data_IF_450424913721
#
_entry.id   IF_450424913721
#
_cell.length_a   1.000
_cell.length_b   1.000
_cell.length_c   1.000
_cell.angle_alpha   90.00
_cell.angle_beta   90.00
_cell.angle_gamma   90.00
#
_symmetry.space_group_name_H-M   'P 1'
#
loop_
_entity.id
_entity.type
_entity.pdbx_description
1 polymer ?
#
# COMPACT_ATOMS: atom_id res chain seq x y z
N UNK A 1 -6.77 -26.96 -13.13
CA UNK A 1 -7.41 -25.53 -14.22
C UNK A 1 -5.86 -26.11 -15.24
N UNK A 2 -6.31 -25.48 -16.30
CA UNK A 2 -5.21 -25.87 -17.62
C UNK A 2 -4.07 -25.02 -17.44
N UNK A 3 -2.59 -25.31 -17.73
CA UNK A 3 -1.45 -24.68 -18.00
C UNK A 3 -1.90 -23.03 -18.40
N UNK A 4 -2.01 -22.96 -19.41
CA UNK A 4 -2.52 -21.84 -20.42
C UNK A 4 -3.69 -21.00 -19.23
N UNK A 5 -4.70 -21.50 -18.53
CA UNK A 5 -5.41 -20.78 -17.97
C UNK A 5 -4.53 -19.95 -16.49
N UNK A 6 -3.84 -21.40 -15.65
CA UNK A 6 -2.71 -20.87 -14.60
C UNK A 6 -1.91 -20.04 -15.14
N UNK A 7 -1.68 -19.90 -16.22
CA UNK A 7 -0.34 -18.67 -16.60
C UNK A 7 -0.87 -17.39 -16.40
N UNK A 8 -2.56 -17.60 -17.82
CA UNK A 8 -3.15 -16.19 -17.61
C UNK A 8 -3.33 -15.58 -15.98
N UNK A 9 -3.83 -16.81 -15.78
CA UNK A 9 -4.44 -16.22 -14.05
C UNK A 9 -2.96 -16.01 -13.50
N UNK A 10 -1.64 -16.47 -13.29
CA UNK A 10 -0.63 -15.77 -12.76
C UNK A 10 0.11 -14.10 -12.93
N UNK A 11 0.01 -14.04 -14.99
CA UNK A 11 -0.01 -12.70 -15.26
C UNK A 11 -0.86 -11.67 -14.29
N UNK A 12 -2.14 -11.96 -14.38
CA UNK A 12 -3.22 -10.74 -13.82
C UNK A 12 -3.19 -10.46 -12.52
N UNK A 13 -2.59 -11.61 -11.47
CA UNK A 13 -2.22 -11.30 -9.93
C UNK A 13 -0.79 -10.82 -9.73
N UNK A 14 0.14 -10.95 -10.39
CA UNK A 14 1.19 -10.16 -10.70
C UNK A 14 1.38 -8.90 -11.12
N UNK A 15 0.16 -8.27 -11.71
CA UNK A 15 -0.02 -7.44 -11.99
C UNK A 15 -0.87 -6.58 -11.17
N UNK A 16 -1.55 -7.05 -10.92
CA UNK A 16 -2.32 -6.68 -9.43
C UNK A 16 -1.40 -6.49 -8.17
N UNK A 17 -0.58 -7.34 -8.22
CA UNK A 17 0.03 -7.20 -7.11
C UNK A 17 1.21 -5.55 -7.38
N UNK A 18 1.72 -5.66 -8.17
CA UNK A 18 2.36 -4.41 -8.90
C UNK A 18 1.51 -3.56 -8.56
N UNK A 19 0.59 -3.09 -8.93
CA UNK A 19 -0.45 -2.40 -8.91
C UNK A 19 -0.53 -1.73 -6.98
N UNK A 20 -0.71 -2.96 -6.64
CA UNK A 20 -1.24 -2.43 -4.98
C UNK A 20 0.48 -2.40 -4.04
N UNK A 21 1.67 -2.86 -4.71
CA UNK A 21 3.10 -2.25 -4.23
C UNK A 21 3.00 -0.37 -4.63
N UNK A 22 2.82 -0.05 -6.04
CA UNK A 22 2.52 1.40 -6.16
C UNK A 22 1.61 1.80 -5.36
N UNK A 23 0.26 1.54 -5.00
CA UNK A 23 -0.68 2.09 -4.37
C UNK A 23 0.06 2.35 -2.93
N UNK A 24 0.65 1.83 -2.53
CA UNK A 24 1.69 1.60 -1.14
C UNK A 24 2.36 2.79 -1.10
N UNK A 25 3.43 2.49 -2.28
CA UNK A 25 4.21 4.05 -2.56
C UNK A 25 3.77 4.75 -2.52
N UNK A 26 2.63 5.34 -2.85
CA UNK A 26 1.88 6.31 -3.40
C UNK A 26 1.33 7.13 -1.84
N UNK A 27 0.80 5.99 -0.93
CA UNK A 27 0.36 6.58 0.38
C UNK A 27 1.43 6.86 0.61
N UNK A 28 2.59 6.28 1.12
CA UNK A 28 3.46 6.93 2.45
C UNK A 28 4.32 7.79 1.71
N UNK A 29 4.44 7.79 0.57
CA UNK A 29 4.73 9.45 -0.02
C UNK A 29 4.19 10.86 0.49
N UNK A 30 2.69 10.48 0.17
CA UNK A 30 1.29 11.26 1.13
C UNK A 30 1.86 11.82 2.63
N UNK A 31 2.07 10.37 3.03
CA UNK A 31 2.45 10.80 4.44
C UNK A 31 3.28 10.97 4.91
N UNK A 32 4.70 11.15 4.00
CA UNK A 32 5.75 11.78 4.37
C UNK A 32 5.61 12.68 4.10
N UNK A 33 4.80 13.96 3.16
CA UNK A 33 4.63 15.03 2.98
C UNK A 33 3.70 15.78 3.99
N UNK A 34 2.82 15.11 4.57
CA UNK A 34 2.10 15.27 5.98
C UNK A 34 2.67 15.64 7.05
N UNK A 35 3.80 14.93 7.55
CA UNK A 35 4.65 14.98 8.28
C UNK A 35 5.79 16.03 8.02
N UNK A 36 6.24 16.19 7.38
CA UNK A 36 6.68 17.80 7.01
C UNK A 36 6.00 18.84 6.56
N UNK A 37 5.20 18.68 6.15
CA UNK A 37 3.89 20.27 6.56
C UNK A 37 3.64 20.17 7.89
N UNK A 38 3.03 18.83 8.57
CA UNK A 38 2.98 19.54 10.31
C UNK A 38 4.86 19.27 10.94
N UNK A 39 5.83 19.46 10.55
CA UNK A 39 7.32 19.78 11.12
C UNK A 39 6.82 21.64 11.16
N UNK A 40 6.70 21.78 9.87
CA UNK A 40 6.83 23.29 9.49
C UNK A 40 5.78 23.78 10.19
N UNK A 41 4.48 23.58 10.20
CA UNK A 41 3.44 24.14 11.11
C UNK A 41 4.14 23.74 12.72
N UNK A 42 4.61 23.35 13.58
CA UNK A 42 5.02 22.99 14.41
C UNK A 42 6.39 24.21 14.92
N UNK A 43 7.07 23.97 13.78
CA UNK A 43 7.77 25.00 13.83
C UNK A 43 7.75 26.48 13.52
N UNK A 44 6.60 26.91 12.76
CA UNK A 44 5.74 27.81 13.00
C UNK A 44 5.04 28.19 13.99
N UNK A 45 4.82 27.41 14.96
CA UNK A 45 4.05 27.42 16.16
C UNK A 45 4.97 28.34 17.41
N UNK A 46 6.28 27.33 17.21
CA UNK A 46 7.10 28.06 18.35
C UNK A 46 7.50 29.77 18.49
N UNK A 47 7.12 30.20 17.18
CA UNK A 47 7.90 31.72 17.48
C UNK A 47 6.40 32.85 17.74
N UNK A 48 5.14 31.93 18.30
CA UNK A 48 3.81 32.37 17.91
C UNK A 48 2.98 32.45 19.97
N UNK A 49 2.47 33.52 20.23
CA UNK A 49 2.19 33.41 21.42
C UNK A 49 1.16 31.88 22.02
N UNK A 50 1.19 31.00 22.85
CA UNK A 50 0.28 29.94 23.01
C UNK A 50 -0.95 30.08 22.72
N UNK A 51 -1.52 30.82 23.46
CA UNK A 51 -3.20 31.51 23.17
C UNK A 51 -3.24 32.18 22.58
N UNK A 52 -2.90 32.54 21.06
CA UNK A 52 -2.70 33.55 19.92
C UNK A 52 -3.97 33.01 18.96
N UNK A 53 -4.90 33.77 18.42
CA UNK A 53 -5.45 33.23 17.21
C UNK A 53 -4.85 32.94 16.41
N UNK A 54 -3.90 33.21 15.83
CA UNK A 54 -2.59 32.44 14.97
C UNK A 54 -2.27 31.07 15.12
N UNK A 55 -2.10 30.94 16.52
CA UNK A 55 -1.31 29.68 17.38
C UNK A 55 -2.63 28.46 17.64
N UNK A 56 -3.93 28.89 17.23
CA UNK A 56 -5.25 28.54 17.47
C UNK A 56 -5.35 27.80 15.90
N UNK A 57 -5.28 28.72 14.81
CA UNK A 57 -5.33 28.15 13.56
C UNK A 57 -4.33 27.19 13.30
N UNK A 58 -3.30 27.68 13.92
CA UNK A 58 -2.08 26.18 13.19
C UNK A 58 -2.27 24.85 13.69
N UNK A 59 -3.06 24.99 15.18
CA UNK A 59 -3.63 23.59 15.91
C UNK A 59 -4.48 23.19 15.47
N UNK A 60 -5.63 23.61 14.90
CA UNK A 60 -6.41 23.14 14.11
C UNK A 60 -6.15 22.58 12.47
N UNK A 61 -5.50 23.36 11.88
CA UNK A 61 -4.52 22.45 10.78
C UNK A 61 -3.84 21.17 10.94
N UNK A 62 -3.08 21.36 12.19
CA UNK A 62 -2.23 20.40 12.59
C UNK A 62 -2.98 18.96 12.66
N UNK A 63 -4.04 19.16 13.66
CA UNK A 63 -5.24 17.94 14.20
C UNK A 63 -6.11 17.48 12.82
N UNK A 64 -6.03 18.10 11.81
CA UNK A 64 -6.89 17.98 10.96
C UNK A 64 -5.99 17.03 9.91
N UNK A 65 -4.62 17.46 9.69
CA UNK A 65 -3.46 16.46 9.19
C UNK A 65 -2.88 15.07 10.04
N UNK A 66 -3.31 14.85 10.97
CA UNK A 66 -3.38 13.87 12.13
C UNK A 66 -4.10 13.18 11.70
N UNK A 67 -5.57 13.74 11.32
CA UNK A 67 -6.73 12.72 10.60
C UNK A 67 -6.91 12.45 9.43
N UNK A 68 -6.03 13.02 8.94
CA UNK A 68 -5.61 12.62 7.31
C UNK A 68 -4.48 11.62 7.32
N UNK A 69 -3.94 11.70 8.07
CA UNK A 69 -2.31 11.01 8.56
C UNK A 69 -2.98 10.00 8.64
N UNK A 70 -4.13 9.41 9.99
CA UNK A 70 -4.56 8.44 10.67
C UNK A 70 -5.27 7.52 9.21
N UNK A 71 -6.01 8.47 7.93
CA UNK A 71 -6.62 7.75 7.25
C UNK A 71 -6.12 7.13 6.09
N UNK A 72 -4.41 7.74 6.12
CA UNK A 72 -3.88 6.49 4.84
C UNK A 72 -3.34 5.76 5.35
N UNK A 73 -3.29 6.06 6.71
CA UNK A 73 -2.13 4.76 7.44
C UNK A 73 -3.52 3.63 7.45
N UNK A 74 -4.93 3.97 7.39
CA UNK A 74 -5.77 2.61 7.17
C UNK A 74 -6.13 2.32 5.58
N UNK A 75 -5.85 3.22 4.93
CA UNK A 75 -5.62 2.87 3.50
C UNK A 75 -4.67 1.98 3.22
N UNK A 76 -3.16 2.54 3.96
CA UNK A 76 -2.40 1.50 3.73
C UNK A 76 -2.12 0.03 4.39
N UNK A 77 -2.89 -0.04 5.38
CA UNK A 77 -3.06 -1.38 5.78
C UNK A 77 -3.96 -1.99 5.06
N UNK A 78 -5.10 -1.46 4.74
CA UNK A 78 -6.15 -2.51 3.92
C UNK A 78 -5.35 -2.88 2.50
N UNK A 79 -4.02 -1.92 1.34
CA UNK A 79 -3.28 -2.52 0.71
C UNK A 79 -2.14 -3.27 1.44
N UNK A 80 -1.80 -3.52 2.38
CA UNK A 80 -0.72 -4.32 2.66
C UNK A 80 -1.63 -5.60 2.84
N UNK A 81 -2.87 -5.39 3.34
CA UNK A 81 -3.90 -6.79 3.69
C UNK A 81 -3.93 -7.56 2.12
N UNK A 82 -4.56 -6.54 1.49
CA UNK A 82 -4.82 -6.94 -0.40
C UNK A 82 -3.41 -7.68 -0.67
N UNK A 83 -2.27 -6.74 -0.99
CA UNK A 83 -0.37 -6.83 -1.39
C UNK A 83 -0.42 -8.65 -0.48
N UNK A 84 -0.79 -8.62 0.58
CA UNK A 84 -0.66 -10.20 1.41
C UNK A 84 -1.46 -11.55 0.90
N UNK A 85 -2.66 -10.92 0.73
CA UNK A 85 -3.48 -12.29 0.07
C UNK A 85 -3.76 -12.15 -1.59
N UNK A 86 -2.96 -11.31 -2.30
CA UNK A 86 -2.50 -11.41 -3.64
C UNK A 86 -1.32 -12.40 -3.86
N UNK A 87 -0.21 -11.76 -2.66
CA UNK A 87 1.16 -13.05 -3.12
C UNK A 87 0.67 -13.98 -2.59
N UNK A 88 -0.30 -14.76 -1.80
CA UNK A 88 -0.43 -16.08 -1.14
C UNK A 88 -1.21 -16.98 -2.48
N UNK A 89 -2.07 -16.11 -3.61
CA UNK A 89 -3.07 -16.64 -4.81
C UNK A 89 -1.55 -16.40 -5.45
N UNK A 90 -0.70 -15.87 -5.65
CA UNK A 90 0.67 -16.25 -6.45
C UNK A 90 1.08 -17.40 -6.28
N UNK A 91 1.20 -17.71 -5.05
CA UNK A 91 2.54 -18.89 -4.89
C UNK A 91 1.13 -20.11 -4.84
N UNK A 92 -0.25 -20.27 -4.77
CA UNK A 92 -0.76 -21.32 -5.07
C UNK A 92 -0.51 -21.40 -6.12
N UNK A 93 -1.12 -20.89 -7.74
CA UNK A 93 -0.82 -20.98 -8.97
C UNK A 93 0.06 -21.23 -9.36
N UNK A 94 1.23 -21.22 -9.28
CA UNK A 94 2.63 -21.29 -9.43
C UNK A 94 3.09 -22.57 -9.02
N UNK A 95 2.40 -23.42 -7.99
CA UNK A 95 2.68 -24.85 -7.70
C UNK A 95 1.67 -25.37 -8.51
N UNK A 96 0.17 -24.99 -8.86
CA UNK A 96 -0.92 -25.56 -9.91
C UNK A 96 -0.13 -25.68 -11.41
N UNK A 97 1.15 -24.32 -11.45
CA UNK A 97 1.94 -24.49 -12.46
C UNK A 97 2.71 -25.68 -12.14
N UNK A 98 4.11 -25.31 -11.54
CA UNK A 98 4.60 -26.60 -11.22
C UNK A 98 4.35 -28.06 -11.55
N UNK A 99 3.15 -28.32 -11.19
CA UNK A 99 1.97 -29.45 -11.14
C UNK A 99 1.92 -30.01 -12.75
N UNK A 100 1.51 -29.10 -13.35
CA UNK A 100 0.47 -29.43 -14.98
C UNK A 100 2.24 -29.19 -15.67
N UNK A 101 3.12 -28.88 -15.50
CA UNK A 101 4.37 -29.36 -15.82
C UNK A 101 5.08 -30.16 -15.58
N UNK A 102 4.99 -30.59 -14.47
CA UNK A 102 5.43 -32.00 -14.07
C UNK A 102 4.72 -33.58 -14.48
N UNK A 103 3.01 -32.93 -14.64
CA UNK A 103 2.60 -33.95 -15.44
C UNK A 103 2.68 -34.26 -16.62
N UNK A 104 3.13 -33.22 -17.40
CA UNK A 104 3.12 -33.70 -18.59
C UNK A 104 4.82 -34.22 -19.22
N UNK A 105 6.14 -34.33 -18.27
CA UNK A 105 7.08 -34.95 -18.40
C UNK A 105 6.41 -35.97 -18.56
N UNK A 106 5.71 -36.50 -17.08
CA UNK A 106 5.40 -37.59 -16.95
C UNK A 106 4.60 -38.56 -18.00
N UNK A 107 3.74 -37.65 -18.74
CA UNK A 107 3.10 -38.11 -19.87
C UNK A 107 3.94 -38.67 -20.89
N UNK A 108 5.00 -37.81 -21.60
CA UNK A 108 5.30 -37.87 -22.45
C UNK A 108 6.51 -38.37 -22.31
N UNK A 109 7.54 -38.27 -21.16
CA UNK A 109 8.60 -39.43 -20.56
C UNK A 109 8.38 -40.94 -20.18
#
# INVERSE_FOLDING_TARGET
MGLAASQGRLLMLTARKSDLELSGQQINQSRMQLANITNQLFNSMSNLEPDGYEAQIIQFRISSLQVLDKSLELQLRRVDTQREAVQTEVEAVRKVISKNIEMSFKTFG
#
